data_IF_934133170543
#
_entry.id   IF_934133170543
#
_cell.length_a   1.000
_cell.length_b   1.000
_cell.length_c   1.000
_cell.angle_alpha   90.00
_cell.angle_beta   90.00
_cell.angle_gamma   90.00
#
_symmetry.space_group_name_H-M   'P 1'
#
loop_
_entity.id
_entity.type
_entity.pdbx_description
1 polymer ?
#
# COMPACT_ATOMS: atom_id res chain seq x y z
N UNK A 1 -50.60 55.89 -7.85
CA UNK A 1 -50.90 54.76 -7.00
C UNK A 1 -49.94 53.42 -7.37
N UNK A 2 -48.81 52.93 -6.25
CA UNK A 2 -48.20 51.88 -6.59
C UNK A 2 -48.57 51.01 -5.42
N UNK A 3 -49.37 49.86 -5.85
CA UNK A 3 -49.68 48.54 -5.14
C UNK A 3 -48.85 47.75 -4.73
N UNK A 4 -48.07 47.43 -3.87
CA UNK A 4 -47.30 46.54 -3.46
C UNK A 4 -48.32 45.31 -2.82
N UNK A 5 -48.19 44.28 -3.75
CA UNK A 5 -48.47 43.08 -3.61
C UNK A 5 -47.62 42.49 -2.33
N UNK A 6 -47.47 42.14 -1.34
CA UNK A 6 -47.43 41.20 -0.24
C UNK A 6 -47.75 39.94 -0.42
N UNK A 7 -46.95 39.22 -0.97
CA UNK A 7 -47.29 37.47 -1.33
C UNK A 7 -46.96 36.82 0.37
N UNK A 8 -47.70 35.90 0.40
CA UNK A 8 -47.78 35.14 1.66
C UNK A 8 -46.23 34.63 1.90
N UNK A 9 -45.39 34.62 2.86
CA UNK A 9 -43.97 34.19 3.44
C UNK A 9 -44.45 32.65 3.60
N UNK A 10 -44.57 31.57 2.80
CA UNK A 10 -44.55 30.30 3.10
C UNK A 10 -43.60 29.88 4.11
N UNK A 11 -43.85 29.81 5.48
CA UNK A 11 -43.33 28.98 6.78
C UNK A 11 -42.43 28.05 6.57
N UNK A 12 -41.06 28.04 6.06
CA UNK A 12 -40.31 26.83 6.17
C UNK A 12 -40.93 26.34 7.66
N UNK A 13 -41.43 25.07 7.50
CA UNK A 13 -41.56 24.33 8.85
C UNK A 13 -39.93 23.43 8.81
N UNK A 14 -39.20 23.84 9.95
CA UNK A 14 -38.15 23.03 10.35
C UNK A 14 -38.50 21.69 10.88
N UNK A 15 -37.94 20.81 9.86
CA UNK A 15 -38.29 19.56 10.54
C UNK A 15 -37.76 19.26 11.76
N UNK A 16 -38.36 18.69 12.93
CA UNK A 16 -37.86 18.70 14.19
C UNK A 16 -36.87 17.47 14.12
N UNK A 17 -35.54 17.89 14.86
CA UNK A 17 -34.63 16.46 14.98
C UNK A 17 -35.15 15.05 15.56
N UNK A 18 -34.79 13.93 14.78
CA UNK A 18 -35.17 12.84 15.22
C UNK A 18 -33.99 12.57 15.89
N UNK A 19 -34.80 12.33 17.59
CA UNK A 19 -33.74 11.73 18.45
C UNK A 19 -33.00 10.05 18.02
N UNK A 20 -31.61 10.58 18.36
CA UNK A 20 -30.95 9.36 17.67
C UNK A 20 -29.45 9.55 18.46
N UNK A 21 -29.10 8.64 18.35
CA UNK A 21 -27.85 7.36 18.83
C UNK A 21 -26.94 7.29 18.09
N UNK A 22 -25.84 8.34 17.62
CA UNK A 22 -25.01 8.37 16.68
C UNK A 22 -23.18 7.03 16.97
N UNK A 23 -22.86 6.33 16.21
CA UNK A 23 -21.97 5.79 16.73
C UNK A 23 -21.11 5.39 15.78
N UNK A 24 -19.71 4.89 16.19
CA UNK A 24 -18.93 4.06 15.23
C UNK A 24 -18.44 2.80 15.52
N UNK A 25 -18.89 1.74 14.47
CA UNK A 25 -18.17 0.33 14.87
C UNK A 25 -16.75 -0.34 14.21
N UNK A 26 -16.30 -1.10 14.33
CA UNK A 26 -14.79 -1.19 14.11
C UNK A 26 -15.02 -2.45 13.97
N UNK A 27 -14.38 -3.26 12.40
CA UNK A 27 -14.37 -4.42 12.49
C UNK A 27 -12.92 -4.37 11.73
N UNK A 28 -11.71 -5.79 12.81
CA UNK A 28 -10.63 -6.03 12.11
C UNK A 28 -10.78 -7.47 10.87
N UNK A 29 -10.12 -7.31 9.57
CA UNK A 29 -9.75 -8.20 8.38
C UNK A 29 -8.14 -8.59 8.48
N UNK A 30 -8.02 -9.99 8.96
CA UNK A 30 -6.86 -10.40 9.12
C UNK A 30 -6.86 -11.36 8.03
N UNK A 31 -5.41 -11.07 6.71
CA UNK A 31 -5.04 -11.44 5.65
C UNK A 31 -4.07 -12.10 5.70
N UNK A 32 -3.45 -13.49 5.46
CA UNK A 32 -2.40 -13.96 5.14
C UNK A 32 -2.26 -13.42 3.65
N UNK A 33 -1.01 -12.96 3.24
CA UNK A 33 -0.62 -13.21 2.30
C UNK A 33 -0.11 -14.21 1.20
N UNK A 34 -0.61 -13.98 0.18
CA UNK A 34 -0.47 -15.24 -0.89
C UNK A 34 0.47 -14.79 -2.05
N UNK A 35 0.96 -13.55 -1.84
CA UNK A 35 1.95 -12.98 -2.98
C UNK A 35 2.55 -12.25 -2.22
N UNK A 36 3.94 -12.13 -3.22
CA UNK A 36 5.09 -10.83 -2.87
C UNK A 36 5.19 -10.03 -4.31
N UNK A 37 5.34 -8.48 -3.84
CA UNK A 37 5.49 -7.49 -5.05
C UNK A 37 7.52 -7.54 -4.79
N UNK A 38 7.99 -7.83 -5.30
CA UNK A 38 9.51 -7.56 -5.33
C UNK A 38 9.90 -6.09 -6.13
N UNK A 39 11.00 -5.69 -5.61
CA UNK A 39 11.20 -4.43 -6.52
C UNK A 39 13.28 -4.40 -7.01
N UNK A 40 13.28 -4.78 -7.47
CA UNK A 40 14.69 -4.97 -8.20
C UNK A 40 14.90 -4.32 -9.02
N UNK A 41 16.88 -3.50 -8.56
CA UNK A 41 17.33 -2.41 -9.47
C UNK A 41 18.83 -2.19 -10.15
N UNK A 42 18.81 -3.01 -11.16
CA UNK A 42 20.17 -2.75 -11.37
C UNK A 42 20.50 -1.56 -11.64
N UNK A 43 21.67 -1.33 -10.82
CA UNK A 43 22.45 0.13 -11.56
C UNK A 43 23.82 0.08 -12.10
N UNK A 44 24.33 0.54 -13.51
CA UNK A 44 25.88 0.38 -13.90
C UNK A 44 26.34 1.81 -14.23
N UNK A 45 27.21 2.11 -13.77
CA UNK A 45 28.00 3.27 -13.66
C UNK A 45 29.42 2.89 -15.10
N UNK A 46 29.13 4.05 -15.98
CA UNK A 46 30.11 4.09 -16.97
C UNK A 46 31.23 5.72 -17.05
N UNK A 47 32.04 5.94 -18.07
CA UNK A 47 32.69 7.20 -17.96
C UNK A 47 31.44 7.64 -19.41
N UNK A 48 30.97 6.72 -20.09
CA UNK A 48 29.67 7.50 -21.62
C UNK A 48 28.38 7.14 -20.88
N UNK A 49 27.42 7.46 -20.66
CA UNK A 49 26.14 7.30 -20.82
C UNK A 49 25.84 6.05 -21.76
N UNK A 50 26.27 5.56 -23.14
CA UNK A 50 26.13 4.95 -23.85
C UNK A 50 26.95 3.21 -23.40
N UNK A 51 27.80 3.32 -22.69
CA UNK A 51 28.98 2.09 -22.45
C UNK A 51 27.69 1.66 -20.95
N UNK A 52 27.68 2.80 -20.03
CA UNK A 52 26.95 2.34 -19.02
C UNK A 52 25.00 1.68 -19.48
N UNK A 53 24.61 2.35 -20.42
CA UNK A 53 22.92 2.01 -20.62
C UNK A 53 23.09 0.53 -21.56
N UNK A 54 24.44 -0.05 -22.60
CA UNK A 54 24.56 -1.09 -23.12
C UNK A 54 24.96 -2.36 -21.42
N UNK A 55 25.56 -1.82 -20.39
CA UNK A 55 26.00 -2.99 -19.55
C UNK A 55 24.73 -2.92 -19.06
N UNK A 56 23.89 -2.06 -18.56
CA UNK A 56 23.04 -2.25 -17.75
C UNK A 56 21.52 -2.69 -18.51
N UNK A 57 21.48 -2.55 -19.62
CA UNK A 57 20.71 -3.40 -20.40
C UNK A 57 20.92 -4.87 -20.87
N UNK A 58 22.28 -5.32 -20.94
CA UNK A 58 22.84 -6.56 -20.70
C UNK A 58 22.36 -7.40 -19.43
N UNK A 59 22.57 -6.94 -18.40
CA UNK A 59 22.60 -7.40 -17.12
C UNK A 59 21.04 -7.51 -16.81
N UNK A 60 19.96 -6.82 -17.36
CA UNK A 60 18.61 -6.48 -17.10
C UNK A 60 17.97 -7.50 -17.66
N UNK A 61 18.53 -8.01 -18.81
CA UNK A 61 17.97 -9.00 -19.93
C UNK A 61 18.60 -10.53 -19.48
N UNK A 62 19.36 -10.55 -18.80
CA UNK A 62 19.78 -11.57 -17.71
C UNK A 62 19.04 -11.86 -16.78
N UNK A 63 18.72 -10.56 -15.87
CA UNK A 63 17.91 -11.02 -14.52
C UNK A 63 16.05 -11.52 -15.41
N UNK A 64 15.97 -10.57 -16.42
CA UNK A 64 14.76 -10.68 -17.43
C UNK A 64 14.85 -12.65 -17.36
N UNK A 65 15.10 -12.95 -18.16
CA UNK A 65 15.18 -14.27 -18.36
C UNK A 65 15.91 -15.78 -16.97
N UNK A 66 16.74 -15.24 -16.11
CA UNK A 66 16.47 -16.09 -14.75
C UNK A 66 14.76 -15.87 -14.29
N UNK A 67 14.21 -14.78 -14.28
CA UNK A 67 12.89 -14.90 -13.67
C UNK A 67 11.56 -15.86 -14.68
N UNK A 68 12.22 -15.60 -15.79
CA UNK A 68 11.10 -16.17 -16.73
C UNK A 68 11.10 -17.75 -16.39
N UNK A 69 12.37 -18.47 -16.16
CA UNK A 69 13.10 -19.54 -16.30
C UNK A 69 12.66 -20.23 -14.43
N UNK A 70 12.73 -18.89 -13.44
CA UNK A 70 11.84 -19.54 -12.24
C UNK A 70 10.87 -19.60 -12.32
N UNK A 71 10.25 -19.75 -13.45
CA UNK A 71 8.68 -19.68 -13.85
C UNK A 71 7.48 -18.49 -13.29
N UNK A 72 7.99 -17.21 -13.49
CA UNK A 72 7.31 -15.98 -13.27
C UNK A 72 7.18 -15.96 -14.28
N UNK A 73 5.61 -15.77 -14.36
CA UNK A 73 5.04 -15.06 -15.77
C UNK A 73 5.51 -14.06 -16.01
N UNK A 74 5.53 -13.89 -17.54
CA UNK A 74 5.59 -12.53 -18.42
C UNK A 74 4.76 -11.36 -17.81
N UNK A 75 3.23 -11.49 -17.50
CA UNK A 75 2.42 -10.26 -17.18
C UNK A 75 3.04 -9.97 -15.62
N UNK A 76 3.66 -11.17 -15.28
CA UNK A 76 3.91 -10.19 -13.75
C UNK A 76 5.58 -9.86 -13.64
N UNK A 77 6.16 -9.48 -14.65
CA UNK A 77 7.36 -8.66 -14.75
C UNK A 77 7.27 -7.21 -15.57
N UNK A 78 7.31 -6.39 -14.66
CA UNK A 78 7.18 -5.01 -15.41
C UNK A 78 8.30 -4.57 -14.86
N UNK A 79 8.68 -3.47 -16.17
CA UNK A 79 9.51 -2.42 -15.64
C UNK A 79 9.18 -1.24 -15.00
N UNK A 80 9.32 -0.80 -14.30
CA UNK A 80 9.06 -0.05 -12.90
C UNK A 80 9.67 1.72 -13.03
N UNK A 81 11.06 1.62 -13.55
CA UNK A 81 11.64 2.45 -13.30
C UNK A 81 13.18 2.37 -14.29
N UNK A 82 13.61 4.14 -15.00
CA UNK A 82 14.36 4.14 -15.82
C UNK A 82 14.87 5.64 -15.72
N UNK A 83 15.96 5.38 -15.77
CA UNK A 83 17.19 6.88 -15.51
C UNK A 83 18.46 6.52 -15.97
N UNK A 84 18.70 7.31 -16.40
CA UNK A 84 20.03 8.20 -16.65
C UNK A 84 20.39 9.37 -16.22
N UNK A 85 21.55 9.09 -15.81
CA UNK A 85 21.86 10.59 -14.99
C UNK A 85 23.49 10.81 -14.88
N UNK A 86 24.16 11.99 -14.89
CA UNK A 86 25.39 12.36 -14.71
C UNK A 86 25.79 12.15 -14.02
N UNK A 87 27.38 12.13 -13.37
CA UNK A 87 27.64 11.85 -12.19
C UNK A 87 28.87 13.24 -12.53
N UNK A 88 28.08 14.03 -11.24
CA UNK A 88 29.22 15.17 -11.31
C UNK A 88 30.67 15.76 -10.26
N UNK A 89 31.59 15.92 -10.71
CA UNK A 89 32.57 15.94 -9.74
C UNK A 89 32.71 17.48 -9.42
N UNK A 90 32.31 18.16 -7.91
CA UNK A 90 32.67 19.25 -7.35
C UNK A 90 34.22 19.01 -7.16
N UNK A 91 35.09 20.24 -7.71
CA UNK A 91 36.17 20.55 -7.36
C UNK A 91 36.15 21.17 -6.02
N UNK A 92 36.64 20.89 -4.81
CA UNK A 92 36.66 21.65 -3.57
C UNK A 92 38.05 22.71 -3.71
N UNK A 93 37.88 24.41 -4.04
CA UNK A 93 38.48 25.37 -3.70
C UNK A 93 39.74 24.74 -3.11
N UNK A 94 41.09 24.80 -3.42
CA UNK A 94 41.85 24.97 -2.52
C UNK A 94 42.23 27.20 -2.56
N UNK A 95 42.72 26.93 -1.05
CA UNK A 95 42.74 28.65 -0.68
C UNK A 95 43.85 29.24 -1.45
N UNK A 96 42.90 30.33 -2.36
CA UNK A 96 43.31 31.66 -3.25
C UNK A 96 43.06 30.77 -4.65
N UNK A 97 41.98 29.50 -5.24
CA UNK A 97 42.23 29.22 -6.55
C UNK A 97 40.35 30.14 -6.74
N UNK A 98 40.30 29.97 -7.71
CA UNK A 98 38.65 30.03 -8.57
C UNK A 98 38.34 29.07 -8.57
N UNK A 99 36.64 29.04 -7.85
CA UNK A 99 35.90 28.02 -8.14
C UNK A 99 35.69 27.49 -9.14
N UNK A 100 36.28 26.25 -9.24
CA UNK A 100 35.86 25.20 -11.13
C UNK A 100 34.80 25.06 -10.83
N UNK A 101 33.79 24.66 -12.20
CA UNK A 101 33.09 24.46 -12.77
C UNK A 101 32.94 22.66 -12.42
N UNK A 102 31.50 22.30 -11.92
CA UNK A 102 31.31 20.99 -11.94
C UNK A 102 31.83 20.26 -13.45
N UNK A 103 32.15 19.45 -13.17
CA UNK A 103 32.56 18.52 -14.56
C UNK A 103 32.40 16.90 -14.14
N UNK A 104 31.74 16.79 -15.29
CA UNK A 104 30.94 15.59 -15.55
C UNK A 104 32.26 14.33 -15.61
N UNK A 105 32.30 13.37 -14.79
CA UNK A 105 33.35 12.12 -14.42
C UNK A 105 32.56 10.80 -14.86
N UNK A 106 31.15 10.99 -15.47
CA UNK A 106 30.71 9.31 -15.88
C UNK A 106 28.97 9.59 -15.86
N UNK A 107 28.44 8.15 -15.97
CA UNK A 107 27.11 8.32 -15.76
C UNK A 107 26.74 7.06 -15.29
N UNK A 108 25.83 7.20 -14.69
CA UNK A 108 24.75 5.97 -14.00
C UNK A 108 23.67 5.57 -14.42
N UNK A 109 23.30 4.45 -14.51
CA UNK A 109 22.14 4.09 -15.21
C UNK A 109 21.29 3.08 -14.79
N UNK A 110 19.90 3.58 -13.92
CA UNK A 110 19.24 2.46 -13.63
C UNK A 110 18.20 1.94 -14.22
N UNK A 111 17.75 1.00 -13.68
CA UNK A 111 16.87 0.04 -14.27
C UNK A 111 16.24 -0.68 -13.58
N UNK A 112 14.90 -0.37 -12.75
CA UNK A 112 14.21 -0.79 -11.88
C UNK A 112 12.73 -2.30 -12.42
N UNK A 113 12.93 -3.29 -11.90
CA UNK A 113 11.99 -4.34 -12.61
C UNK A 113 11.14 -4.35 -11.03
N UNK A 114 9.93 -4.32 -11.93
CA UNK A 114 9.12 -4.94 -10.14
C UNK A 114 8.54 -6.10 -10.78
N UNK A 115 8.38 -7.54 -10.01
CA UNK A 115 8.26 -8.67 -10.02
C UNK A 115 6.96 -8.97 -9.19
N UNK A 116 5.94 -9.52 -9.99
CA UNK A 116 4.88 -10.25 -8.92
C UNK A 116 5.00 -11.77 -8.66
N UNK A 117 5.42 -12.34 -7.47
CA UNK A 117 5.77 -13.87 -6.63
C UNK A 117 4.85 -14.01 -6.26
N UNK A 118 3.55 -15.01 -7.20
CA UNK A 118 2.60 -15.83 -6.61
C UNK A 118 2.91 -17.00 -5.78
N UNK A 119 3.97 -17.65 -5.57
CA UNK A 119 4.50 -18.45 -4.83
C UNK A 119 5.28 -17.97 -4.18
N UNK A 120 4.85 -17.15 -2.51
CA UNK A 120 5.37 -16.44 -1.37
C UNK A 120 6.71 -17.69 -1.17
N UNK A 121 6.76 -19.05 -1.25
CA UNK A 121 7.53 -19.69 -0.64
C UNK A 121 9.17 -19.55 -1.44
N UNK A 122 8.63 -19.53 -2.93
CA UNK A 122 10.37 -18.72 -3.57
C UNK A 122 10.83 -17.81 -3.81
N UNK A 123 10.43 -16.51 -2.87
CA UNK A 123 10.67 -15.23 -2.33
C UNK A 123 12.13 -15.69 -2.58
N UNK A 124 12.68 -15.90 -1.37
CA UNK A 124 14.01 -16.00 -0.50
C UNK A 124 14.99 -16.17 -1.93
N UNK A 125 14.68 -17.59 -2.69
CA UNK A 125 15.29 -18.13 -3.58
C UNK A 125 15.54 -17.07 -4.87
N UNK A 126 14.49 -16.48 -4.99
CA UNK A 126 14.38 -15.36 -6.36
C UNK A 126 15.04 -14.11 -5.86
N UNK A 127 15.47 -14.06 -4.60
CA UNK A 127 15.90 -12.70 -3.71
C UNK A 127 17.48 -13.02 -3.91
N UNK A 128 18.01 -13.94 -3.97
CA UNK A 128 19.36 -14.79 -3.68
C UNK A 128 19.40 -14.77 -5.20
N UNK A 129 19.11 -15.38 -6.20
CA UNK A 129 18.96 -15.52 -7.48
C UNK A 129 19.45 -14.08 -8.12
N UNK A 130 18.77 -13.13 -7.80
CA UNK A 130 18.66 -11.74 -8.80
C UNK A 130 19.95 -11.04 -8.19
N UNK A 131 20.51 -10.91 -7.08
CA UNK A 131 21.67 -10.76 -6.37
C UNK A 131 22.89 -11.19 -7.54
N UNK A 132 22.90 -12.87 -7.48
CA UNK A 132 23.87 -13.07 -8.11
C UNK A 132 23.83 -12.73 -9.43
N UNK A 133 23.12 -11.92 -10.36
CA UNK A 133 23.09 -11.85 -11.72
C UNK A 133 22.98 -10.34 -11.88
N UNK A 134 23.64 -9.57 -10.72
CA UNK A 134 23.72 -8.31 -11.08
C UNK A 134 22.95 -7.08 -10.73
N UNK A 135 21.63 -7.57 -9.60
CA UNK A 135 20.83 -6.76 -9.15
C UNK A 135 21.27 -5.93 -8.01
N UNK A 136 21.92 -4.93 -7.28
CA UNK A 136 22.52 -3.95 -6.38
C UNK A 136 22.06 -3.46 -6.09
N UNK A 137 20.55 -2.86 -6.10
CA UNK A 137 19.63 -2.14 -5.54
C UNK A 137 18.13 -2.74 -5.36
N UNK A 138 17.48 -1.90 -4.52
CA UNK A 138 16.25 -2.68 -3.95
C UNK A 138 16.18 -3.73 -3.01
N UNK A 139 15.27 -5.36 -3.56
CA UNK A 139 15.17 -6.17 -2.53
C UNK A 139 13.61 -5.52 -1.67
N UNK A 140 13.11 -4.55 -1.73
CA UNK A 140 12.12 -4.53 -0.86
C UNK A 140 10.81 -5.22 -0.99
N UNK A 141 10.49 -6.49 -0.56
CA UNK A 141 9.82 -6.98 -0.30
C UNK A 141 8.16 -6.30 0.19
N UNK A 142 7.12 -6.51 -0.71
CA UNK A 142 5.48 -5.68 -0.30
C UNK A 142 4.55 -6.85 -0.12
N UNK A 143 4.02 -7.77 0.87
CA UNK A 143 3.43 -9.11 1.14
C UNK A 143 1.79 -8.15 0.54
N UNK A 144 1.37 -8.77 -0.15
CA UNK A 144 0.09 -8.55 -0.82
C UNK A 144 -0.80 -9.84 -1.22
N UNK A 145 -2.27 -9.87 -0.82
CA UNK A 145 -3.25 -10.41 -1.09
C UNK A 145 -3.94 -10.43 -2.49
N UNK A 146 -4.31 -10.62 -3.44
CA UNK A 146 -4.83 -10.10 -4.79
C UNK A 146 -6.40 -10.05 -4.61
N UNK A 147 -6.98 -10.93 -3.53
CA UNK A 147 -8.30 -10.38 -3.61
C UNK A 147 -8.77 -10.40 -1.55
N UNK A 148 -8.59 -8.86 -1.49
CA UNK A 148 -9.16 -9.44 -0.40
C UNK A 148 -10.51 -9.29 0.17
N UNK A 149 -11.40 -9.22 -0.55
CA UNK A 149 -13.03 -8.87 -0.80
C UNK A 149 -13.48 -9.44 0.29
N UNK A 150 -13.40 -10.68 0.80
CA UNK A 150 -13.81 -11.71 1.34
C UNK A 150 -13.59 -11.60 2.73
N UNK A 151 -12.29 -11.15 2.79
CA UNK A 151 -11.82 -10.87 4.08
C UNK A 151 -12.75 -9.15 5.00
N UNK A 152 -12.43 -8.32 3.92
CA UNK A 152 -13.15 -7.19 4.10
C UNK A 152 -14.75 -7.42 4.18
N UNK A 153 -15.19 -7.99 3.27
CA UNK A 153 -16.48 -8.69 3.70
C UNK A 153 -17.40 -9.19 5.04
N UNK A 154 -16.03 -9.59 5.98
CA UNK A 154 -16.43 -10.35 7.37
C UNK A 154 -16.03 -9.12 8.13
N UNK A 155 -14.72 -8.21 7.82
CA UNK A 155 -14.95 -7.38 8.79
C UNK A 155 -15.71 -5.92 8.65
N UNK A 156 -16.25 -5.61 7.45
CA UNK A 156 -17.78 -5.35 7.32
C UNK A 156 -18.73 -5.47 8.44
N UNK A 157 -18.79 -6.82 8.39
CA UNK A 157 -20.09 -7.88 9.21
C UNK A 157 -19.68 -7.43 10.75
N UNK A 158 -18.40 -7.17 11.08
CA UNK A 158 -17.94 -7.42 12.27
C UNK A 158 -17.96 -5.71 12.84
N UNK A 159 -17.30 -4.90 12.19
CA UNK A 159 -17.88 -3.68 12.06
C UNK A 159 -19.23 -2.95 12.69
N UNK A 160 -20.29 -3.48 11.70
CA UNK A 160 -21.23 -3.61 12.01
C UNK A 160 -21.95 -3.86 13.21
N UNK A 161 -21.82 -5.27 13.53
CA UNK A 161 -21.92 -5.89 14.95
C UNK A 161 -21.57 -5.26 16.13
N UNK A 162 -19.97 -4.05 16.02
CA UNK A 162 -19.55 -3.48 17.07
C UNK A 162 -20.69 -2.13 17.11
N UNK A 163 -20.88 -1.48 16.04
CA UNK A 163 -21.74 -0.29 16.08
C UNK A 163 -23.65 -0.63 16.95
N UNK A 164 -23.65 -1.93 16.06
CA UNK A 164 -24.80 -1.97 16.96
C UNK A 164 -25.14 -2.61 18.39
N UNK A 165 -24.18 -2.87 18.79
CA UNK A 165 -23.76 -3.70 20.57
C UNK A 165 -23.09 -2.21 20.95
N UNK A 166 -22.23 -1.07 20.56
CA UNK A 166 -22.61 -0.13 20.89
C UNK A 166 -23.25 0.93 21.05
N UNK A 167 -24.62 1.10 20.04
CA UNK A 167 -25.79 1.95 20.31
C UNK A 167 -26.87 1.33 21.35
N UNK A 168 -26.61 -0.73 21.48
CA UNK A 168 -27.47 -0.96 22.55
C UNK A 168 -26.90 -0.39 23.71
N UNK A 169 -25.40 -0.80 24.03
CA UNK A 169 -25.17 -0.52 25.18
C UNK A 169 -25.53 1.32 26.04
N UNK A 170 -25.11 2.02 24.82
CA UNK A 170 -25.62 3.43 25.38
C UNK A 170 -27.15 3.91 25.50
N UNK A 171 -27.78 3.28 24.71
CA UNK A 171 -29.29 2.90 24.71
C UNK A 171 -29.96 2.60 26.54
N UNK A 172 -29.29 1.69 26.86
CA UNK A 172 -29.46 0.50 28.12
C UNK A 172 -28.98 1.86 29.13
N UNK A 173 -27.39 2.06 29.19
CA UNK A 173 -27.08 3.45 29.90
C UNK A 173 -28.04 4.74 30.24
N UNK A 174 -28.74 5.22 29.01
CA UNK A 174 -29.53 6.20 29.21
C UNK A 174 -30.92 5.85 29.14
N UNK A 175 -30.85 4.52 29.39
CA UNK A 175 -32.77 4.34 30.06
C UNK A 175 -33.98 4.81 28.93
N UNK A 176 -33.20 4.40 27.49
CA UNK A 176 -34.33 4.47 26.17
C UNK A 176 -33.74 3.11 25.45
N UNK A 177 -35.08 3.04 24.33
CA UNK A 177 -34.91 2.11 23.79
C UNK A 177 -34.17 2.58 22.49
N UNK A 178 -33.64 1.31 22.18
CA UNK A 178 -32.88 1.68 20.39
C UNK A 178 -33.84 1.29 19.43
N UNK A 179 -33.91 2.24 18.56
CA UNK A 179 -35.23 1.89 17.51
C UNK A 179 -34.26 1.43 16.29
N UNK A 180 -34.98 1.99 15.14
CA UNK A 180 -34.37 1.84 13.87
C UNK A 180 -33.47 2.48 12.91
N UNK A 181 -32.77 1.65 12.51
CA UNK A 181 -31.12 1.96 11.59
C UNK A 181 -32.06 2.95 10.59
N UNK A 182 -31.54 4.43 11.05
CA UNK A 182 -31.81 5.38 10.54
C UNK A 182 -30.62 6.05 9.36
N UNK A 183 -29.43 5.51 9.40
CA UNK A 183 -28.44 6.14 8.42
C UNK A 183 -26.89 4.95 8.96
N UNK A 184 -26.33 4.10 7.86
CA UNK A 184 -25.32 3.71 8.17
C UNK A 184 -24.33 4.06 6.76
N UNK A 185 -22.94 3.78 6.99
CA UNK A 185 -22.21 3.97 6.34
C UNK A 185 -20.94 3.86 6.71
N UNK A 186 -19.48 3.20 5.37
CA UNK A 186 -19.08 3.18 5.31
C UNK A 186 -17.60 4.04 5.33
N UNK A 187 -17.00 4.12 6.23
CA UNK A 187 -15.29 4.98 5.91
C UNK A 187 -14.60 4.09 5.61
N UNK A 188 -14.32 4.20 3.84
CA UNK A 188 -13.30 3.69 3.32
C UNK A 188 -11.96 4.13 3.69
N UNK A 189 -11.97 3.86 4.89
CA UNK A 189 -10.03 4.23 5.02
C UNK A 189 -9.16 3.32 3.94
N UNK A 190 -8.64 3.95 2.96
CA UNK A 190 -7.80 2.79 2.41
C UNK A 190 -6.39 2.38 3.37
N UNK A 191 -6.61 1.08 4.52
CA UNK A 191 -6.16 0.88 5.37
C UNK A 191 -4.62 0.02 4.80
N UNK A 192 -3.47 1.28 5.02
CA UNK A 192 -2.59 0.23 4.68
C UNK A 192 -2.47 -0.76 5.80
N UNK A 193 -1.77 -1.59 5.31
CA UNK A 193 -1.75 -3.23 5.88
C UNK A 193 -0.81 -3.11 7.24
N UNK A 194 -0.82 -3.02 8.27
CA UNK A 194 -0.18 -3.06 9.41
C UNK A 194 0.28 -4.61 9.51
N UNK A 195 1.55 -4.92 9.48
CA UNK A 195 2.31 -5.76 9.96
C UNK A 195 1.71 -6.07 10.94
N UNK A 196 1.10 -7.53 11.45
CA UNK A 196 0.90 -7.97 12.87
C UNK A 196 2.12 -8.55 13.41
N UNK A 197 2.75 -8.62 14.34
CA UNK A 197 4.54 -9.10 14.43
C UNK A 197 4.09 -10.27 15.17
N UNK A 198 3.17 -11.11 14.34
CA UNK A 198 2.99 -12.53 15.21
C UNK A 198 4.36 -13.70 14.33
N UNK A 199 5.71 -13.61 15.04
CA UNK A 199 6.95 -14.43 14.62
C UNK A 199 6.10 -16.08 14.82
N UNK A 200 5.54 -16.57 13.95
CA UNK A 200 5.92 -18.08 13.61
C UNK A 200 7.07 -17.82 12.47
N UNK A 201 8.43 -18.32 12.41
CA UNK A 201 9.01 -18.34 11.46
C UNK A 201 8.93 -19.96 10.56
N UNK A 202 8.37 -19.46 9.72
CA UNK A 202 8.70 -20.89 9.01
C UNK A 202 10.17 -20.37 8.33
N UNK A 203 10.55 -21.69 8.96
CA UNK A 203 11.80 -21.78 8.06
C UNK A 203 12.07 -22.49 7.34
N UNK A 204 12.98 -21.34 6.33
CA UNK A 204 12.76 -21.88 4.83
C UNK A 204 13.84 -23.15 5.25
N UNK A 205 13.50 -24.21 4.51
CA UNK A 205 14.51 -25.54 4.50
C UNK A 205 15.56 -25.84 3.53
N UNK A 206 15.71 -24.64 2.71
CA UNK A 206 17.27 -24.29 2.26
C UNK A 206 17.96 -23.13 3.03
N UNK A 207 19.45 -23.73 3.01
CA UNK A 207 20.40 -23.28 4.13
C UNK A 207 20.92 -22.09 3.14
N UNK A 208 20.75 -22.17 1.88
CA UNK A 208 21.50 -21.33 0.87
C UNK A 208 20.22 -20.17 0.97
N UNK A 209 18.81 -20.01 0.90
CA UNK A 209 18.11 -18.68 0.89
C UNK A 209 17.59 -17.50 2.11
N UNK A 210 17.96 -16.76 1.33
CA UNK A 210 17.59 -15.54 2.20
C UNK A 210 16.28 -15.52 2.66
N UNK A 211 16.42 -15.65 4.21
CA UNK A 211 14.99 -16.04 5.03
C UNK A 211 14.22 -14.39 4.83
N UNK A 212 13.03 -15.26 4.84
CA UNK A 212 11.54 -14.28 4.36
C UNK A 212 10.71 -14.25 5.43
N UNK A 213 9.96 -13.21 6.60
CA UNK A 213 8.95 -13.51 6.83
C UNK A 213 7.49 -12.45 6.33
N UNK A 214 6.47 -13.44 6.07
CA UNK A 214 5.38 -12.59 5.69
C UNK A 214 4.63 -12.25 6.77
N UNK A 215 4.38 -12.76 7.39
CA UNK A 215 3.58 -12.17 8.91
C UNK A 215 1.94 -11.94 8.15
N UNK A 216 0.80 -11.22 8.98
CA UNK A 216 0.07 -11.07 8.47
C UNK A 216 -0.55 -9.92 8.42
N UNK A 217 -1.52 -9.43 7.10
CA UNK A 217 -1.96 -8.18 7.10
C UNK A 217 -3.40 -8.30 7.94
N UNK A 218 -2.87 -6.77 8.78
CA UNK A 218 -4.47 -6.61 9.06
C UNK A 218 -5.11 -5.32 8.66
N UNK A 219 -6.47 -5.52 7.96
CA UNK A 219 -7.19 -4.64 7.64
C UNK A 219 -7.80 -3.94 8.46
N UNK A 220 -8.44 -2.76 8.73
CA UNK A 220 -9.77 -2.23 9.69
C UNK A 220 -10.63 -1.72 8.93
N UNK A 221 -11.96 -1.97 9.04
CA UNK A 221 -13.01 -1.44 8.65
C UNK A 221 -13.66 -0.62 9.21
N UNK A 222 -14.29 0.40 9.35
CA UNK A 222 -14.67 1.64 9.59
C UNK A 222 -16.52 1.58 9.79
N UNK A 223 -17.70 1.62 10.42
CA UNK A 223 -19.03 2.03 9.67
C UNK A 223 -19.25 3.02 10.62
N UNK A 224 -20.29 3.96 10.60
CA UNK A 224 -21.09 4.89 10.88
C UNK A 224 -22.29 4.40 10.76
N UNK A 225 -23.23 4.23 12.38
CA UNK A 225 -24.16 4.50 12.18
C UNK A 225 -25.16 5.47 13.04
N UNK A 226 -26.58 5.55 12.72
CA UNK A 226 -27.45 6.50 13.59
C UNK A 226 -28.72 5.81 13.96
N UNK A 227 -29.31 5.22 14.58
CA UNK A 227 -30.53 4.32 15.71
C UNK A 227 -30.91 5.93 16.34
N UNK A 228 -32.53 5.45 16.06
CA UNK A 228 -33.42 6.25 16.64
C UNK A 228 -33.42 5.94 17.80
N UNK A 229 -33.85 7.03 18.71
CA UNK A 229 -34.61 6.38 20.05
C UNK A 229 -35.91 6.74 20.58
N UNK A 230 -36.02 5.50 21.10
CA UNK A 230 -38.01 5.22 21.48
C UNK A 230 -37.84 5.57 22.84
N UNK A 231 -38.72 6.21 23.29
CA UNK A 231 -39.00 6.27 24.57
C UNK A 231 -40.08 5.60 25.10
#
# INVERSE_FOLDING_TARGET
LCALLLGPAGSVRAEEPVPRINVQGEGRADIAPDMAILTLTVMREDKTARAALDANSAAMAEVLDAMREAGIAQRDLQTSGFSIQPRMNYPRPRSGEDNQPPQVVGYTVRNTLTVRIRDIGTVGEILDLSVNLGVNQGGQVTWRHPDPSAALGAGRTLAVKDAMGRAQTLADAAGVQLGALLQLSEQSLQSRPVPVAQAEMMMSRSADAVPVATGENSSRVTVSASYKIEQ
#
